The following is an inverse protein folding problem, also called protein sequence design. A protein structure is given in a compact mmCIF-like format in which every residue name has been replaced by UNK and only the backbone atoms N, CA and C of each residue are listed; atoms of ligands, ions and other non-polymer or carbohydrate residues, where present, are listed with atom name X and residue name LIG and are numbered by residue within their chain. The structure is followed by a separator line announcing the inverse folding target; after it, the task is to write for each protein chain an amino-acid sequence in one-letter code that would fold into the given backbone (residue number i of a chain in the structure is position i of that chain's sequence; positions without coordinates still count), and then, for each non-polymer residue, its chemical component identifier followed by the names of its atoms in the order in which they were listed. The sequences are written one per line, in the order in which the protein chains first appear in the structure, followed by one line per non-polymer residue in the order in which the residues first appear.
data_IF_759996384768
#
_entry.id   IF_759996384768
#
_cell.length_a   1.000
_cell.length_b   1.000
_cell.length_c   1.000
_cell.angle_alpha   90.00
_cell.angle_beta   90.00
_cell.angle_gamma   90.00
#
_symmetry.space_group_name_H-M   'P 1'
#
loop_
_entity.id
_entity.type
_entity.pdbx_description
1 polymer ?
#
# COMPACT_ATOMS: atom_id res chain seq x y z
N UNK A 1 -23.55 -8.65 23.80
CA UNK A 1 -22.41 -7.86 24.61
C UNK A 1 -21.21 -8.69 23.90
N UNK A 2 -20.68 -9.45 24.34
CA UNK A 2 -19.12 -10.37 23.89
C UNK A 2 -18.96 -10.41 22.24
N UNK A 3 -19.82 -11.13 21.36
CA UNK A 3 -20.08 -10.68 19.95
C UNK A 3 -19.55 -9.20 19.28
N UNK A 4 -19.93 -8.34 20.22
CA UNK A 4 -20.06 -7.07 19.49
C UNK A 4 -18.15 -6.56 19.85
N UNK A 5 -17.87 -6.76 21.42
CA UNK A 5 -16.62 -6.91 21.58
C UNK A 5 -15.90 -7.34 21.00
N UNK A 6 -15.91 -8.73 20.31
CA UNK A 6 -15.04 -9.49 19.37
C UNK A 6 -15.04 -9.08 18.41
N UNK A 7 -15.68 -8.25 17.83
CA UNK A 7 -15.98 -7.91 16.26
C UNK A 7 -15.07 -6.14 16.25
N UNK A 8 -15.37 -5.16 17.77
CA UNK A 8 -14.69 -4.06 17.36
C UNK A 8 -12.78 -4.53 17.33
N UNK A 9 -12.75 -5.63 18.62
CA UNK A 9 -11.55 -5.83 18.69
C UNK A 9 -10.77 -6.30 17.33
N UNK A 10 -11.33 -6.92 17.13
CA UNK A 10 -11.21 -7.47 15.56
C UNK A 10 -10.90 -6.48 14.29
N UNK A 11 -11.57 -5.49 14.21
CA UNK A 11 -11.65 -4.55 13.55
C UNK A 11 -10.13 -3.23 13.81
N UNK A 12 -10.04 -3.30 15.26
CA UNK A 12 -8.66 -2.47 15.80
C UNK A 12 -7.59 -3.65 15.20
N UNK A 13 -7.31 -4.60 15.37
CA UNK A 13 -6.42 -5.59 14.67
C UNK A 13 -6.35 -5.39 13.36
N UNK A 14 -7.39 -5.64 12.62
CA UNK A 14 -7.26 -5.36 10.80
C UNK A 14 -6.50 -4.12 10.42
N UNK A 15 -7.48 -3.08 11.33
CA UNK A 15 -6.39 -1.41 11.22
C UNK A 15 -5.01 -1.20 11.08
N UNK A 16 -4.45 -2.05 12.63
CA UNK A 16 -3.08 -2.41 12.93
C UNK A 16 -2.40 -2.85 11.76
N UNK A 17 -2.54 -4.13 11.27
CA UNK A 17 -2.18 -4.72 10.37
C UNK A 17 -1.78 -4.29 8.79
N UNK A 18 -3.22 -3.23 8.52
CA UNK A 18 -3.51 -2.33 7.76
C UNK A 18 -2.24 -1.43 7.28
N UNK A 19 -2.13 -0.71 8.43
CA UNK A 19 -1.35 0.20 8.77
C UNK A 19 0.61 -0.37 8.46
N UNK A 20 0.61 -1.60 9.17
CA UNK A 20 1.94 -2.07 9.27
C UNK A 20 2.49 -2.19 7.27
N UNK A 21 1.25 -3.10 7.06
CA UNK A 21 1.12 -3.27 4.92
C UNK A 21 1.56 -2.18 5.12
N UNK A 22 1.23 -1.27 4.77
CA UNK A 22 1.12 0.23 4.08
C UNK A 22 3.01 0.92 4.05
N UNK A 23 3.45 0.85 5.38
CA UNK A 23 4.82 0.99 5.23
C UNK A 23 5.68 0.09 4.77
N UNK A 24 5.18 -1.61 5.13
CA UNK A 24 6.14 -2.16 4.67
C UNK A 24 6.35 -1.92 2.48
N UNK A 25 5.44 -2.05 2.37
CA UNK A 25 5.06 -1.68 0.85
C UNK A 25 5.79 -0.81 0.38
N UNK A 26 5.38 0.72 0.78
CA UNK A 26 6.08 1.96 0.83
C UNK A 26 7.88 1.71 0.35
N UNK A 27 8.23 1.13 1.76
CA UNK A 27 9.46 0.75 1.87
C UNK A 27 10.32 0.11 0.81
N UNK A 28 9.04 -1.05 0.35
CA UNK A 28 9.71 -2.25 -0.83
C UNK A 28 8.95 -2.89 -1.60
N UNK A 29 8.22 -1.58 -3.10
CA UNK A 29 6.83 -1.55 -3.78
C UNK A 29 7.54 -2.89 -4.22
N UNK A 30 8.68 -3.24 -4.25
CA UNK A 30 8.84 -4.77 -5.10
C UNK A 30 8.28 -5.89 -4.36
N UNK A 31 7.86 -5.89 -3.35
CA UNK A 31 6.80 -6.53 -2.91
C UNK A 31 5.28 -6.39 -3.24
N UNK A 32 4.54 -5.74 -3.90
CA UNK A 32 3.80 -5.91 -4.45
C UNK A 32 3.73 -7.01 -5.83
N UNK A 33 4.25 -6.33 -6.27
CA UNK A 33 5.02 -7.67 -7.71
C UNK A 33 5.08 -8.81 -7.00
N UNK A 34 5.56 -9.36 -6.40
CA UNK A 34 6.42 -10.65 -5.78
C UNK A 34 4.96 -11.27 -5.00
N UNK A 35 4.39 -10.66 -4.33
CA UNK A 35 3.13 -11.43 -3.43
C UNK A 35 1.83 -11.55 -4.79
N UNK A 36 1.54 -10.29 -5.50
CA UNK A 36 0.87 -10.61 -6.55
C UNK A 36 1.00 -11.16 -7.64
N UNK A 37 2.28 -11.76 -8.25
CA UNK A 37 2.76 -12.62 -9.52
C UNK A 37 2.74 -13.98 -8.78
N UNK A 38 3.57 -13.86 -7.47
CA UNK A 38 3.89 -15.00 -6.91
C UNK A 38 2.42 -15.63 -6.10
N UNK A 39 1.43 -14.87 -5.47
CA UNK A 39 -0.20 -15.42 -5.12
C UNK A 39 -0.45 -16.18 -6.38
N UNK A 40 -0.98 -15.03 -7.22
CA UNK A 40 -1.74 -15.76 -8.51
C UNK A 40 -0.86 -17.14 -8.93
N UNK A 41 -0.02 -16.97 -9.37
CA UNK A 41 0.85 -17.96 -9.93
C UNK A 41 0.43 -19.41 -9.05
N UNK A 42 0.36 -19.38 -7.86
CA UNK A 42 0.40 -20.45 -6.66
C UNK A 42 -1.13 -20.82 -6.83
N UNK A 43 -1.96 -19.47 -6.71
CA UNK A 43 -3.85 -20.36 -7.00
C UNK A 43 -4.01 -20.50 -8.38
N UNK A 44 -3.17 -20.28 -9.64
CA UNK A 44 -3.65 -20.51 -10.64
C UNK A 44 -3.03 -21.96 -10.80
N UNK A 45 -1.91 -22.28 -10.20
CA UNK A 45 -1.58 -24.17 -10.20
C UNK A 45 -2.34 -25.15 -9.33
N UNK A 46 -2.47 -24.29 -8.26
CA UNK A 46 -3.93 -25.16 -7.19
C UNK A 46 -5.57 -25.20 -7.85
N UNK A 47 -5.48 -24.11 -8.81
CA UNK A 47 -6.96 -24.16 -8.91
C UNK A 47 -7.29 -24.31 -10.67
N UNK A 48 -7.45 -23.07 -11.38
CA UNK A 48 -7.08 -22.54 -12.78
C UNK A 48 -6.09 -21.34 -13.00
N UNK A 49 -6.01 -21.12 -14.02
CA UNK A 49 -4.87 -20.08 -14.72
C UNK A 49 -5.44 -18.79 -14.27
N UNK A 50 -6.96 -19.00 -15.20
CA UNK A 50 -8.02 -17.89 -15.37
C UNK A 50 -8.09 -16.92 -13.60
N UNK A 51 -8.09 -18.13 -12.60
CA UNK A 51 -8.66 -17.34 -11.46
C UNK A 51 -7.28 -17.36 -11.05
N UNK A 52 -6.12 -17.71 -11.06
CA UNK A 52 -4.93 -16.96 -10.34
C UNK A 52 -4.44 -15.81 -10.92
N UNK A 53 -4.64 -15.65 -12.44
CA UNK A 53 -4.69 -14.15 -13.13
C UNK A 53 -6.02 -13.38 -12.57
N UNK A 54 -6.72 -13.60 -11.57
CA UNK A 54 -7.93 -12.78 -11.04
C UNK A 54 -7.42 -12.14 -9.74
N UNK A 55 -7.09 -13.34 -9.13
CA UNK A 55 -6.11 -13.19 -7.90
C UNK A 55 -4.80 -12.24 -7.68
N UNK A 56 -4.27 -12.83 -9.12
CA UNK A 56 -2.75 -11.86 -8.90
C UNK A 56 -3.14 -10.66 -9.60
N UNK A 57 -3.97 -10.47 -10.16
CA UNK A 57 -4.12 -8.79 -10.07
C UNK A 57 -5.35 -7.74 -9.28
N UNK A 58 -5.96 -8.81 -8.41
CA UNK A 58 -6.50 -8.14 -7.14
C UNK A 58 -5.54 -7.72 -6.52
N UNK A 59 -4.23 -8.78 -6.12
CA UNK A 59 -3.61 -8.37 -4.69
C UNK A 59 -2.29 -7.48 -5.30
N UNK A 60 -2.06 -7.04 -6.70
CA UNK A 60 -1.45 -6.00 -7.01
C UNK A 60 -2.50 -5.32 -6.77
N UNK A 61 -3.48 -4.85 -7.40
CA UNK A 61 -4.56 -3.72 -6.58
C UNK A 61 -4.23 -3.43 -5.82
N UNK A 62 -4.94 -4.52 -4.49
CA UNK A 62 -4.91 -4.17 -3.54
C UNK A 62 -3.66 -2.68 -2.69
N UNK A 63 -2.69 -3.81 -2.92
CA UNK A 63 -0.98 -3.69 -2.64
C UNK A 63 -0.64 -2.30 -3.25
N UNK A 64 -1.11 -1.74 -4.09
CA UNK A 64 -0.72 -0.70 -5.01
C UNK A 64 -1.49 0.50 -4.26
N UNK A 65 -2.47 0.19 -4.06
CA UNK A 65 -4.28 1.42 -3.23
C UNK A 65 -3.30 1.33 -1.51
N UNK A 66 -2.66 0.54 -0.78
CA UNK A 66 -2.09 0.48 0.19
C UNK A 66 -0.71 1.38 -0.15
N UNK A 67 0.41 1.24 -1.11
CA UNK A 67 1.34 2.17 -1.17
C UNK A 67 1.01 3.55 -1.34
N UNK A 68 -0.18 3.83 -2.10
CA UNK A 68 -0.82 5.17 -2.48
C UNK A 68 -1.23 6.20 -1.00
N UNK A 69 -1.51 5.24 0.03
CA UNK A 69 -3.04 5.24 0.88
C UNK A 69 -2.53 6.77 1.67
N UNK A 70 -0.95 6.91 1.57
CA UNK A 70 -1.30 8.12 2.76
C UNK A 70 0.82 8.49 2.41
N UNK A 71 0.75 8.99 1.18
CA UNK A 71 1.71 9.50 0.55
C UNK A 71 2.14 10.37 -0.52
N UNK A 72 2.15 11.03 -0.79
CA UNK A 72 2.27 11.59 -2.65
C UNK A 72 3.23 10.59 -3.05
N UNK A 73 3.05 10.72 -4.68
CA UNK A 73 3.75 10.00 -5.46
C UNK A 73 4.94 11.21 -6.00
N UNK A 74 6.24 10.64 -5.32
CA UNK A 74 6.76 11.75 -6.16
C UNK A 74 7.61 11.72 -7.22
N UNK A 75 7.23 12.95 -7.89
CA UNK A 75 7.92 13.59 -9.40
C UNK A 75 9.09 13.04 -10.19
N UNK A 76 10.17 12.73 -9.23
CA UNK A 76 11.36 12.13 -9.70
C UNK A 76 11.75 10.90 -9.72
N UNK A 77 10.98 10.17 -9.18
CA UNK A 77 11.57 8.83 -8.60
C UNK A 77 10.24 7.66 -8.77
N UNK A 78 8.96 8.49 -8.21
CA UNK A 78 7.78 7.48 -8.49
C UNK A 78 7.53 6.92 -7.42
N UNK A 79 8.41 7.18 -5.92
CA UNK A 79 8.21 6.56 -4.55
C UNK A 79 7.08 7.19 -3.75
N UNK A 80 6.11 6.66 -3.38
CA UNK A 80 5.66 6.88 -2.78
C UNK A 80 5.70 7.15 -0.83
N UNK A 81 7.12 6.88 -0.65
CA UNK A 81 7.41 6.93 0.25
C UNK A 81 7.98 8.60 0.73
N UNK A 82 7.33 9.49 0.87
CA UNK A 82 7.66 10.41 0.84
C UNK A 82 6.93 11.24 2.76
N UNK A 83 7.46 12.02 3.13
CA UNK A 83 7.35 13.06 4.30
C UNK A 83 6.45 14.48 3.91
N UNK A 84 5.74 14.88 4.79
CA UNK A 84 5.21 16.56 4.75
C UNK A 84 6.40 17.06 5.95
N UNK A 85 6.90 18.44 4.70
CA UNK A 85 8.14 19.20 5.61
C UNK A 85 7.78 20.47 5.34
N UNK A 86 6.36 20.96 5.32
CA UNK A 86 6.19 22.14 4.83
C UNK A 86 4.40 22.10 5.00
N UNK A 87 3.48 22.74 5.73
CA UNK A 87 2.00 23.02 4.96
C UNK A 87 1.68 24.25 5.37
N UNK A 88 1.74 25.21 4.25
CA UNK A 88 1.97 26.89 4.55
C UNK A 88 0.58 26.60 3.37
N UNK A 89 -1.24 27.29 3.75
CA UNK A 89 -1.82 28.48 2.54
C UNK A 89 -2.18 27.53 2.55
N UNK A 90 -2.91 26.04 1.95
CA UNK A 90 -2.87 24.70 1.66
C UNK A 90 -2.19 24.32 0.35
N UNK A 91 -1.18 24.88 0.46
CA UNK A 91 0.33 23.43 -0.59
C UNK A 91 1.00 22.71 1.01
N UNK A 92 0.48 21.61 0.45
CA UNK A 92 1.46 20.28 1.01
C UNK A 92 2.75 20.65 0.30
N UNK A 93 4.05 20.40 1.07
CA UNK A 93 5.28 20.21 0.60
C UNK A 93 5.97 19.05 1.28
N UNK A 94 6.04 17.41 -0.05
CA UNK A 94 6.39 16.46 0.11
C UNK A 94 7.73 16.43 -0.01
N UNK A 95 8.58 15.61 0.97
CA UNK A 95 9.70 15.65 0.52
C UNK A 95 10.33 13.79 0.40
N UNK A 96 10.61 13.33 -0.28
CA UNK A 96 11.00 12.28 -0.98
C UNK A 96 11.73 11.97 -0.06
N UNK A 97 11.39 10.21 0.60
CA UNK A 97 12.76 10.06 1.52
C UNK A 97 13.94 8.61 0.67
N UNK A 98 13.21 8.59 -0.42
CA UNK A 98 14.65 7.91 -1.24
C UNK A 98 15.25 8.90 -1.96
N UNK A 99 15.13 9.95 -2.39
CA UNK A 99 16.13 10.75 -3.51
C UNK A 99 16.00 11.91 -2.74
N UNK A 100 15.10 12.53 -1.72
CA UNK A 100 15.64 13.58 -1.12
C UNK A 100 14.48 14.93 -1.90
N UNK A 101 14.73 14.66 -2.57
CA UNK A 101 13.62 15.69 -3.65
C UNK A 101 12.35 16.36 -2.71
N UNK A 102 12.17 17.96 -3.36
CA UNK A 102 10.60 17.49 -3.03
C UNK A 102 9.36 17.89 -4.32
N UNK A 103 8.26 17.88 -3.52
CA UNK A 103 6.99 18.05 -4.70
C UNK A 103 5.94 18.10 -3.86
N UNK A 104 5.34 19.49 -4.57
CA UNK A 104 4.21 19.99 -4.11
C UNK A 104 2.77 19.85 -4.65
N UNK A 105 2.45 20.31 -4.11
CA UNK A 105 0.46 19.99 -4.31
C UNK A 105 0.05 20.66 -3.98
N UNK A 106 -1.91 20.65 -4.04
CA UNK A 106 -2.60 21.38 -3.24
C UNK A 106 -3.63 19.82 -2.45
#
# INVERSE_FOLDING_TARGET
MEVIISIIVGLIVLAFLYGVLCVVVRKWPAIIWIVGIGGGLLVGIASSWWIGAIVGFFLIGFLGHAESSDGHRCAHCGSYDTTVTKKENGIEVWQCNKCEQFTSGY
#
